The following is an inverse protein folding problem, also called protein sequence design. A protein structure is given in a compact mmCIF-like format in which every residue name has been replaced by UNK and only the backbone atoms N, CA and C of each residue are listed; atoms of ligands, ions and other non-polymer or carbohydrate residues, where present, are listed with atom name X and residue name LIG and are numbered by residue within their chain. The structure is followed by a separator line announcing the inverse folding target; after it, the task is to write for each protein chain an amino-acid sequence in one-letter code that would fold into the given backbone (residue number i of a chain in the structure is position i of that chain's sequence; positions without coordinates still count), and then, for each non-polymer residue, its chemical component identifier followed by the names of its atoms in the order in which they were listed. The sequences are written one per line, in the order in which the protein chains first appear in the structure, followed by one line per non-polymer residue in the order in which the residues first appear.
data_IF_255246912696
#
_entry.id   IF_255246912696
#
_cell.length_a   1.000
_cell.length_b   1.000
_cell.length_c   1.000
_cell.angle_alpha   90.00
_cell.angle_beta   90.00
_cell.angle_gamma   90.00
#
_symmetry.space_group_name_H-M   'P 1'
#
loop_
_entity.id
_entity.type
_entity.pdbx_description
1 polymer ?
#
# COMPACT_ATOMS: atom_id res chain seq x y z
N UNK A 1 -35.11 -15.22 -11.30
CA UNK A 1 -35.17 -13.78 -12.03
C UNK A 1 -33.78 -13.28 -10.98
N UNK A 2 -32.49 -12.38 -11.30
CA UNK A 2 -31.95 -12.24 -10.28
C UNK A 2 -31.99 -10.92 -9.42
N UNK A 3 -32.15 -10.93 -7.87
CA UNK A 3 -32.63 -10.08 -7.09
C UNK A 3 -31.33 -8.80 -6.81
N UNK A 4 -31.58 -7.70 -6.59
CA UNK A 4 -30.90 -6.64 -6.50
C UNK A 4 -30.71 -6.89 -4.78
N UNK A 5 -29.05 -6.41 -4.15
CA UNK A 5 -29.29 -5.68 -3.43
C UNK A 5 -28.84 -4.47 -3.18
N UNK A 6 -29.42 -3.42 -2.51
CA UNK A 6 -28.86 -2.26 -2.56
C UNK A 6 -28.39 -1.49 -1.50
N UNK A 7 -27.44 -0.29 -1.03
CA UNK A 7 -27.34 0.22 0.19
C UNK A 7 -27.90 1.29 0.49
N UNK A 8 -28.17 1.84 1.78
CA UNK A 8 -29.30 2.73 2.52
C UNK A 8 -28.58 3.26 3.15
N UNK A 9 -28.11 5.07 2.63
CA UNK A 9 -27.39 5.89 3.62
C UNK A 9 -28.55 7.00 4.16
N UNK A 10 -28.65 6.92 5.59
CA UNK A 10 -29.41 8.59 5.61
C UNK A 10 -28.75 9.03 7.28
N UNK A 11 -28.99 10.14 7.37
CA UNK A 11 -28.09 10.60 8.90
C UNK A 11 -27.22 9.72 9.67
N UNK A 12 -25.89 9.50 8.77
CA UNK A 12 -24.82 8.47 9.43
C UNK A 12 -25.07 7.42 9.59
N UNK A 13 -26.29 6.74 9.59
CA UNK A 13 -26.94 5.35 9.65
C UNK A 13 -26.90 5.03 7.81
N UNK A 14 -26.50 3.41 8.07
CA UNK A 14 -26.00 2.40 6.77
C UNK A 14 -27.20 1.59 6.38
N UNK A 15 -27.97 1.06 5.85
CA UNK A 15 -29.04 0.28 5.85
C UNK A 15 -28.95 -0.82 4.85
N UNK A 16 -29.75 -1.86 4.81
CA UNK A 16 -28.91 -2.72 3.40
C UNK A 16 -30.39 -3.07 3.34
N UNK A 17 -30.86 -3.00 1.46
CA UNK A 17 -32.01 -3.20 1.20
C UNK A 17 -31.75 -4.64 0.11
N UNK A 18 -32.13 -5.69 0.98
CA UNK A 18 -32.24 -6.78 -0.11
C UNK A 18 -33.45 -6.87 -1.30
N UNK A 19 -33.28 -8.16 -1.71
CA UNK A 19 -34.27 -8.69 -2.70
C UNK A 19 -35.41 -7.60 -3.43
N UNK A 20 -34.78 -6.71 -3.99
CA UNK A 20 -35.33 -5.46 -5.03
C UNK A 20 -34.94 -5.93 -6.04
N UNK A 21 -36.40 -6.19 -6.68
CA UNK A 21 -36.35 -6.45 -7.94
C UNK A 21 -36.29 -5.38 -9.26
N UNK A 22 -35.24 -5.99 -9.95
CA UNK A 22 -34.92 -4.91 -11.16
C UNK A 22 -35.95 -4.48 -11.84
N UNK A 23 -37.08 -4.89 -12.19
CA UNK A 23 -38.43 -4.83 -13.01
C UNK A 23 -39.56 -4.01 -12.01
N UNK A 24 -38.93 -3.67 -10.87
CA UNK A 24 -40.06 -2.83 -10.11
C UNK A 24 -39.49 -1.50 -10.90
N UNK A 25 -41.04 -0.77 -10.42
CA UNK A 25 -40.78 0.75 -10.60
C UNK A 25 -40.20 1.91 -9.34
N UNK A 26 -39.75 2.59 -9.97
CA UNK A 26 -39.03 3.57 -9.13
C UNK A 26 -39.46 3.64 -7.46
N UNK A 27 -41.28 4.09 -8.15
CA UNK A 27 -41.66 4.42 -6.95
C UNK A 27 -42.08 3.29 -6.20
N UNK A 28 -42.29 1.48 -6.11
CA UNK A 28 -41.88 1.00 -5.72
C UNK A 28 -41.05 0.74 -4.68
N UNK A 29 -39.52 1.14 -5.00
CA UNK A 29 -38.46 1.22 -4.52
C UNK A 29 -38.33 2.06 -3.30
N UNK A 30 -39.25 3.34 -3.51
CA UNK A 30 -38.98 4.38 -2.63
C UNK A 30 -40.31 4.38 -1.52
N UNK A 31 -41.30 3.49 -1.94
CA UNK A 31 -42.12 2.57 -0.40
C UNK A 31 -41.88 1.95 0.19
N UNK A 32 -40.04 1.12 -0.39
CA UNK A 32 -39.80 0.39 0.74
C UNK A 32 -38.59 0.80 1.22
N UNK A 33 -38.21 1.69 0.75
CA UNK A 33 -37.36 2.67 1.44
C UNK A 33 -38.02 3.06 2.64
N UNK A 34 -38.82 3.86 2.38
CA UNK A 34 -39.53 4.16 3.68
C UNK A 34 -39.81 3.21 4.58
N UNK A 35 -40.59 2.07 4.18
CA UNK A 35 -40.78 1.46 5.06
C UNK A 35 -39.66 0.43 6.36
N UNK A 36 -38.15 0.70 5.44
CA UNK A 36 -37.30 0.40 5.58
C UNK A 36 -36.56 1.44 6.59
N UNK A 37 -36.69 2.78 6.22
CA UNK A 37 -36.16 3.60 7.32
C UNK A 37 -37.55 3.87 8.36
N UNK A 38 -38.51 3.47 7.99
CA UNK A 38 -39.60 3.58 9.29
C UNK A 38 -39.87 5.13 8.95
N UNK A 39 -40.49 5.82 7.95
CA UNK A 39 -40.75 7.15 7.20
C UNK A 39 -42.38 6.67 6.67
N UNK A 40 -43.18 7.68 7.38
CA UNK A 40 -44.74 7.46 6.82
C UNK A 40 -44.90 8.01 5.34
N UNK A 41 -44.15 9.15 4.63
CA UNK A 41 -44.32 9.77 3.90
C UNK A 41 -43.35 9.79 2.98
N UNK A 42 -43.16 8.92 1.99
CA UNK A 42 -42.59 8.81 0.59
C UNK A 42 -41.97 9.77 -0.48
N UNK A 43 -42.83 10.66 -0.14
CA UNK A 43 -42.75 12.08 -1.07
C UNK A 43 -42.12 12.93 -0.48
N UNK A 44 -41.63 12.96 0.84
CA UNK A 44 -40.92 13.37 1.53
C UNK A 44 -39.31 13.19 1.39
N UNK A 45 -39.15 12.14 1.09
CA UNK A 45 -37.83 11.78 0.90
C UNK A 45 -37.20 12.03 -0.66
N UNK A 46 -35.83 12.69 -0.40
CA UNK A 46 -35.32 12.73 -1.83
C UNK A 46 -34.09 11.33 -1.89
N UNK A 47 -34.32 10.68 -2.74
CA UNK A 47 -33.14 9.67 -2.60
C UNK A 47 -32.45 10.18 -4.10
N UNK A 48 -31.04 10.05 -3.76
CA UNK A 48 -30.02 10.53 -4.44
C UNK A 48 -29.35 8.87 -5.14
N UNK A 49 -29.21 8.84 -6.20
CA UNK A 49 -28.23 7.45 -6.60
C UNK A 49 -27.00 7.55 -8.03
N UNK A 50 -26.25 6.63 -7.92
CA UNK A 50 -25.48 6.84 -8.72
C UNK A 50 -24.03 8.16 -8.66
N UNK A 51 -22.68 7.76 -9.21
CA UNK A 51 -21.95 8.41 -9.15
C UNK A 51 -21.58 9.89 -10.60
N UNK A 52 -21.67 11.18 -9.68
CA UNK A 52 -22.09 11.99 -8.85
C UNK A 52 -23.86 11.54 -8.17
N UNK A 53 -24.08 11.72 -7.74
CA UNK A 53 -25.26 11.24 -5.97
C UNK A 53 -26.60 12.39 -7.40
N UNK A 54 -26.95 11.79 -7.95
CA UNK A 54 -28.41 12.11 -8.66
C UNK A 54 -29.38 12.06 -8.01
N UNK A 55 -30.41 12.88 -8.22
CA UNK A 55 -31.85 12.74 -7.31
C UNK A 55 -32.61 11.89 -8.58
N UNK A 56 -32.97 10.97 -7.74
CA UNK A 56 -34.38 9.86 -8.38
C UNK A 56 -35.89 10.55 -8.56
N UNK A 57 -35.99 10.59 -10.05
CA UNK A 57 -37.48 11.55 -10.08
C UNK A 57 -38.16 10.29 -10.34
N UNK A 58 -39.15 10.11 -9.42
CA UNK A 58 -40.59 9.54 -9.26
C UNK A 58 -41.21 9.28 -10.99
N UNK A 59 -40.73 8.15 -11.59
CA UNK A 59 -40.97 7.55 -12.74
C UNK A 59 -41.61 6.10 -12.78
N UNK A 60 -42.70 5.61 -13.53
CA UNK A 60 -43.04 4.74 -14.14
C UNK A 60 -42.23 3.27 -14.56
N UNK A 61 -40.75 4.00 -15.23
CA UNK A 61 -40.18 2.79 -15.91
C UNK A 61 -38.96 2.23 -14.88
N UNK A 62 -39.01 1.00 -15.31
CA UNK A 62 -38.32 0.32 -14.32
C UNK A 62 -37.10 0.74 -13.50
N UNK A 63 -36.42 -0.26 -12.81
CA UNK A 63 -35.30 0.76 -11.78
C UNK A 63 -34.05 -0.06 -12.81
N UNK A 64 -33.83 -0.67 -13.73
CA UNK A 64 -32.59 -1.07 -14.96
C UNK A 64 -33.09 0.13 -15.65
N UNK A 65 -33.92 0.30 -15.83
CA UNK A 65 -33.78 1.67 -17.54
C UNK A 65 -33.17 2.89 -16.43
N UNK A 66 -33.35 3.03 -15.13
CA UNK A 66 -32.34 4.13 -14.13
C UNK A 66 -31.28 4.18 -14.56
N UNK A 67 -30.43 5.08 -13.56
CA UNK A 67 -29.18 4.72 -13.52
C UNK A 67 -29.01 4.09 -11.94
N UNK A 68 -29.70 3.28 -11.31
CA UNK A 68 -29.84 2.45 -10.20
C UNK A 68 -29.13 0.92 -10.75
N UNK A 69 -28.11 0.34 -10.47
CA UNK A 69 -27.35 -0.44 -10.59
C UNK A 69 -27.59 -1.48 -9.20
N UNK A 70 -27.53 -2.76 -9.40
CA UNK A 70 -26.79 -3.68 -8.54
C UNK A 70 -25.88 -3.46 -7.24
N UNK A 71 -25.80 -3.08 -6.41
CA UNK A 71 -24.90 -3.07 -4.86
C UNK A 71 -24.91 -1.66 -4.99
N UNK A 72 -25.54 -1.14 -5.41
CA UNK A 72 -25.25 0.77 -5.67
C UNK A 72 -25.76 1.51 -3.86
N UNK A 73 -25.09 2.37 -3.43
CA UNK A 73 -25.60 3.30 -2.58
C UNK A 73 -26.12 4.22 -2.15
N UNK A 74 -27.72 3.99 -2.50
CA UNK A 74 -28.59 5.60 -2.35
C UNK A 74 -28.20 6.20 -1.21
N UNK A 75 -28.62 7.60 -1.30
CA UNK A 75 -27.93 8.54 -0.53
C UNK A 75 -29.91 8.83 -0.33
N UNK A 76 -30.34 8.76 0.76
CA UNK A 76 -31.56 9.76 1.16
C UNK A 76 -31.38 10.79 2.32
N UNK A 77 -31.90 11.84 1.73
CA UNK A 77 -32.58 13.29 2.48
C UNK A 77 -33.55 13.55 2.77
N UNK A 78 -33.85 13.82 3.79
CA UNK A 78 -35.35 13.96 4.25
C UNK A 78 -35.48 15.65 3.52
N UNK A 79 -36.48 15.55 3.07
CA UNK A 79 -36.92 16.99 2.34
C UNK A 79 -37.26 18.03 3.28
N UNK A 80 -36.62 18.83 3.66
CA UNK A 80 -36.98 19.76 4.58
C UNK A 80 -37.98 20.43 4.47
N UNK A 81 -39.49 20.98 5.10
CA UNK A 81 -40.27 21.67 4.44
C UNK A 81 -40.18 22.67 3.96
N UNK A 82 -39.84 23.07 2.80
CA UNK A 82 -39.60 24.89 2.23
C UNK A 82 -40.32 25.40 3.00
N UNK A 83 -39.36 26.12 3.51
CA UNK A 83 -39.20 27.12 4.48
C UNK A 83 -39.91 28.68 3.08
N UNK A 84 -40.96 29.07 3.07
CA UNK A 84 -41.26 30.12 2.13
C UNK A 84 -40.07 30.82 1.63
N UNK A 85 -39.60 31.16 1.03
CA UNK A 85 -38.23 31.74 0.46
C UNK A 85 -38.25 33.21 0.66
N UNK A 86 -37.98 33.56 1.50
CA UNK A 86 -37.60 35.43 1.91
C UNK A 86 -36.69 36.00 0.34
N UNK A 87 -36.72 36.62 0.20
CA UNK A 87 -35.87 37.29 -0.84
C UNK A 87 -34.77 37.72 0.01
N UNK A 88 -33.55 37.50 -0.45
CA UNK A 88 -32.36 38.30 0.24
C UNK A 88 -32.19 39.33 -0.54
N UNK A 89 -32.62 40.78 0.39
CA UNK A 89 -32.53 42.17 0.06
C UNK A 89 -30.71 42.20 0.16
N UNK A 90 -30.20 42.71 -0.88
CA UNK A 90 -28.84 42.91 -0.78
C UNK A 90 -28.67 44.63 0.29
N UNK A 91 -28.14 44.11 1.08
CA UNK A 91 -27.00 45.78 1.58
C UNK A 91 -25.79 45.23 1.99
N UNK A 92 -25.18 45.75 1.70
CA UNK A 92 -23.63 45.72 1.84
C UNK A 92 -23.63 46.59 3.36
N UNK A 93 -23.28 46.30 4.03
CA UNK A 93 -22.13 47.11 5.04
C UNK A 93 -21.00 46.80 5.57
N UNK A 94 -19.76 47.54 5.13
CA UNK A 94 -18.39 47.42 5.16
C UNK A 94 -18.14 47.89 7.43
N UNK A 95 -18.16 46.81 7.77
CA UNK A 95 -16.95 47.50 8.98
C UNK A 95 -16.14 47.06 9.03
N UNK A 96 -14.94 47.09 9.10
CA UNK A 96 -13.53 47.00 9.60
C UNK A 96 -13.82 47.44 11.42
N UNK A 97 -12.77 46.15 11.36
CA UNK A 97 -13.06 46.44 13.55
C UNK A 97 -11.41 45.21 13.95
N UNK A 98 -10.79 45.28 14.80
CA UNK A 98 -9.56 44.16 14.84
C UNK A 98 -9.41 43.40 15.91
N UNK A 99 -8.09 42.53 15.34
CA UNK A 99 -7.64 41.99 16.36
C UNK A 99 -8.15 40.99 17.90
N UNK A 100 -8.21 39.74 17.60
CA UNK A 100 -7.96 39.22 18.63
C UNK A 100 -8.18 37.52 18.31
N UNK A 101 -6.97 36.74 18.64
CA UNK A 101 -6.32 36.44 19.87
C UNK A 101 -5.96 34.95 19.59
N UNK A 102 -4.43 34.54 19.67
CA UNK A 102 -4.31 32.94 19.58
C UNK A 102 -5.26 31.60 20.64
N UNK A 103 -5.94 30.63 20.00
CA UNK A 103 -6.12 29.64 20.92
C UNK A 103 -7.02 28.84 19.86
N UNK A 104 -6.44 27.98 18.96
CA UNK A 104 -7.18 27.41 17.85
C UNK A 104 -6.45 26.10 17.16
N UNK A 105 -4.65 25.82 18.02
CA UNK A 105 -4.02 24.56 17.16
C UNK A 105 -4.33 23.41 17.61
N UNK A 106 -4.99 22.88 19.37
CA UNK A 106 -5.06 22.07 19.85
C UNK A 106 -6.45 20.95 19.87
N UNK A 107 -7.26 21.11 18.83
CA UNK A 107 -8.21 20.07 18.60
C UNK A 107 -8.31 19.55 17.83
N UNK A 108 -7.71 19.93 16.35
CA UNK A 108 -8.10 19.00 15.52
C UNK A 108 -7.18 17.35 15.25
N UNK A 109 -6.17 17.32 16.05
CA UNK A 109 -5.54 16.25 15.83
C UNK A 109 -5.87 14.64 16.40
N UNK A 110 -7.34 15.27 17.09
CA UNK A 110 -7.35 13.63 17.75
C UNK A 110 -8.89 13.23 16.78
N UNK A 111 -9.29 13.31 16.29
CA UNK A 111 -10.56 13.22 15.28
C UNK A 111 -10.42 12.32 14.08
N UNK A 112 -8.90 12.54 13.28
CA UNK A 112 -8.61 11.50 12.23
C UNK A 112 -9.10 10.07 11.83
N UNK A 113 -8.97 9.55 13.46
CA UNK A 113 -9.00 8.16 13.29
C UNK A 113 -10.26 7.33 12.76
N UNK A 114 -10.98 7.86 13.00
CA UNK A 114 -12.58 7.17 12.60
C UNK A 114 -13.55 7.32 11.08
N UNK A 115 -12.52 7.46 10.16
CA UNK A 115 -13.22 7.94 9.20
C UNK A 115 -12.79 7.55 7.80
N UNK A 116 -12.50 6.12 7.80
CA UNK A 116 -12.32 5.63 6.42
C UNK A 116 -13.41 4.91 5.72
N UNK A 117 -14.06 4.98 5.49
CA UNK A 117 -14.84 4.68 4.13
C UNK A 117 -16.10 5.32 3.32
N UNK A 118 -15.13 7.05 2.80
CA UNK A 118 -15.76 7.54 1.90
C UNK A 118 -15.52 7.21 0.22
N UNK A 119 -15.87 6.11 -0.13
CA UNK A 119 -15.25 5.64 -2.05
C UNK A 119 -16.20 6.27 -2.59
N UNK A 120 -15.64 6.11 -3.82
CA UNK A 120 -16.00 6.79 -5.57
C UNK A 120 -15.59 7.69 -5.66
N UNK A 121 -14.29 8.07 -6.32
CA UNK A 121 -13.82 8.51 -7.38
C UNK A 121 -11.69 7.86 -7.15
N UNK A 122 -11.77 7.23 -6.47
CA UNK A 122 -10.32 6.39 -6.93
C UNK A 122 -10.32 5.39 -7.41
N UNK A 123 -11.46 4.78 -7.99
CA UNK A 123 -11.37 3.95 -8.45
C UNK A 123 -10.78 3.79 -10.01
N UNK A 124 -10.95 4.87 -10.33
CA UNK A 124 -10.58 5.26 -11.57
C UNK A 124 -8.97 5.71 -11.90
N UNK A 125 -8.85 6.39 -11.10
CA UNK A 125 -7.08 6.60 -11.00
C UNK A 125 -6.61 5.75 -10.45
N UNK A 126 -7.14 4.66 -9.69
CA UNK A 126 -6.55 3.30 -8.97
C UNK A 126 -6.73 1.91 -9.66
N UNK A 127 -7.92 1.92 -10.70
CA UNK A 127 -7.82 0.89 -11.57
C UNK A 127 -6.94 1.71 -12.71
N UNK A 128 -6.17 2.46 -13.13
CA UNK A 128 -5.18 3.13 -14.12
C UNK A 128 -3.79 2.93 -13.53
N UNK A 129 -3.93 2.66 -12.23
CA UNK A 129 -2.49 2.45 -11.12
C UNK A 129 -2.70 0.78 -11.26
N UNK A 130 -3.85 0.05 -11.14
CA UNK A 130 -3.55 -1.48 -10.81
C UNK A 130 -3.72 -2.22 -12.39
N UNK A 131 -5.24 -1.97 -13.51
CA UNK A 131 -5.09 -2.67 -14.58
C UNK A 131 -4.08 -2.27 -15.65
N UNK A 132 -2.75 -2.18 -15.39
CA UNK A 132 -1.52 -1.75 -16.22
C UNK A 132 -1.32 -3.23 -16.45
N UNK A 133 -1.30 -4.10 -17.61
CA UNK A 133 -1.17 -5.38 -18.04
C UNK A 133 0.09 -4.70 -17.85
N UNK A 134 0.92 -5.50 -17.33
CA UNK A 134 2.19 -6.13 -17.79
C UNK A 134 3.58 -5.47 -17.79
N UNK A 135 3.80 -4.13 -16.90
CA UNK A 135 5.26 -3.70 -17.31
C UNK A 135 5.56 -2.92 -15.77
N UNK A 136 6.18 -4.01 -14.66
CA UNK A 136 6.53 -3.54 -13.47
C UNK A 136 7.63 -2.59 -13.63
N UNK A 137 7.94 -2.23 -14.69
CA UNK A 137 9.22 -1.56 -14.71
C UNK A 137 8.93 0.06 -14.74
N UNK A 138 7.82 0.73 -14.91
CA UNK A 138 7.08 1.65 -15.23
C UNK A 138 7.51 2.67 -13.60
N UNK A 139 8.50 3.26 -13.60
CA UNK A 139 8.83 4.48 -13.46
C UNK A 139 7.57 5.05 -12.59
N UNK A 140 7.49 5.27 -10.83
CA UNK A 140 5.87 6.28 -10.69
C UNK A 140 6.73 7.99 -10.95
N UNK A 141 7.62 8.19 -11.69
CA UNK A 141 6.93 9.70 -12.67
C UNK A 141 6.93 9.66 -13.32
N UNK A 142 6.76 8.17 -14.25
CA UNK A 142 5.64 8.34 -15.36
C UNK A 142 4.39 8.16 -15.40
N UNK A 143 4.46 7.41 -14.45
CA UNK A 143 2.61 7.36 -13.75
C UNK A 143 2.16 8.79 -13.65
N UNK A 144 3.23 9.21 -12.94
CA UNK A 144 2.66 10.73 -12.85
C UNK A 144 2.61 11.80 -14.18
N UNK A 145 3.53 11.60 -14.70
CA UNK A 145 3.49 12.26 -16.08
C UNK A 145 2.62 11.71 -16.90
N UNK A 146 1.99 10.46 -16.97
CA UNK A 146 0.72 10.11 -17.79
C UNK A 146 -0.81 10.87 -17.11
N UNK A 147 -0.81 11.07 -15.74
CA UNK A 147 -1.85 11.36 -15.50
C UNK A 147 -1.74 12.67 -15.27
N UNK A 148 -0.41 13.47 -15.64
CA UNK A 148 -0.64 15.19 -15.94
C UNK A 148 -0.67 14.93 -17.38
N UNK A 149 -0.26 14.31 -18.41
CA UNK A 149 -0.29 14.53 -19.52
C UNK A 149 -2.24 14.27 -20.02
N UNK A 150 -2.88 13.11 -19.36
CA UNK A 150 -4.46 13.05 -19.61
C UNK A 150 -4.94 13.82 -19.05
N UNK A 151 -4.97 14.74 -17.76
CA UNK A 151 -5.47 16.07 -17.19
C UNK A 151 -5.34 17.21 -17.98
N UNK A 152 -4.36 17.01 -18.96
CA UNK A 152 -4.26 18.02 -19.91
C UNK A 152 -5.49 18.11 -21.56
N UNK A 153 -5.19 16.67 -21.82
CA UNK A 153 -5.62 16.51 -22.44
C UNK A 153 -7.69 16.53 -22.60
N UNK A 154 -7.80 16.72 -21.66
CA UNK A 154 -9.29 16.95 -21.29
C UNK A 154 -9.63 18.32 -21.67
N UNK A 155 -9.99 18.85 -22.47
CA UNK A 155 -10.76 20.22 -22.25
C UNK A 155 -11.86 20.69 -21.66
N UNK A 156 -12.46 19.58 -20.88
CA UNK A 156 -13.69 20.17 -20.22
C UNK A 156 -12.90 20.34 -19.18
N UNK A 157 -12.73 21.51 -18.58
CA UNK A 157 -12.30 22.45 -17.31
C UNK A 157 -13.33 21.74 -15.75
N UNK A 158 -13.88 21.19 -16.18
CA UNK A 158 -14.57 20.45 -14.47
C UNK A 158 -14.25 18.98 -14.35
N UNK A 159 -13.77 18.24 -15.54
CA UNK A 159 -13.23 17.58 -15.11
C UNK A 159 -11.66 17.31 -15.01
N UNK A 160 -11.15 18.07 -15.27
CA UNK A 160 -9.63 18.68 -14.94
C UNK A 160 -9.60 19.27 -13.35
N UNK A 161 -10.57 19.68 -12.85
CA UNK A 161 -10.79 19.86 -11.63
C UNK A 161 -10.91 18.49 -10.53
N UNK A 162 -12.03 17.48 -11.11
CA UNK A 162 -11.58 16.13 -10.08
C UNK A 162 -10.49 15.47 -10.53
N UNK A 163 -9.68 15.47 -11.39
CA UNK A 163 -8.62 14.98 -11.45
C UNK A 163 -7.44 15.31 -10.62
N UNK A 164 -7.34 16.88 -10.57
CA UNK A 164 -6.69 17.46 -9.71
C UNK A 164 -7.22 17.26 -8.43
N UNK A 165 -8.08 16.96 -8.18
CA UNK A 165 -8.63 16.83 -6.21
C UNK A 165 -8.27 15.15 -6.06
N UNK A 166 -8.41 14.15 -7.02
CA UNK A 166 -7.77 13.22 -6.53
C UNK A 166 -6.71 13.11 -6.68
N UNK A 167 -5.84 13.81 -7.33
CA UNK A 167 -4.11 13.69 -7.60
C UNK A 167 -3.82 14.35 -5.83
N UNK A 168 -4.07 14.89 -5.65
CA UNK A 168 -3.91 15.92 -4.57
C UNK A 168 -4.88 14.94 -3.10
N UNK A 169 -5.53 14.35 -3.01
CA UNK A 169 -5.86 13.24 -2.42
C UNK A 169 -5.19 12.46 -2.03
N UNK A 170 -4.28 11.66 -3.64
CA UNK A 170 -3.80 10.55 -3.50
C UNK A 170 -2.44 11.01 -3.08
N UNK A 171 -1.76 11.83 -3.14
CA UNK A 171 -0.50 12.77 -2.59
C UNK A 171 -0.13 12.51 -1.51
N UNK A 172 -1.44 13.29 -1.04
CA UNK A 172 -1.74 13.59 0.75
C UNK A 172 -2.06 12.29 1.56
N UNK A 173 -2.93 11.22 1.20
CA UNK A 173 -2.73 9.61 1.64
C UNK A 173 -0.92 9.17 1.05
N UNK A 174 -0.01 9.28 0.14
CA UNK A 174 0.63 8.99 0.49
C UNK A 174 1.91 9.65 1.31
N UNK A 175 1.83 10.84 1.14
CA UNK A 175 2.54 11.62 2.09
C UNK A 175 2.76 11.03 3.81
N UNK A 176 1.00 10.90 4.10
CA UNK A 176 0.83 10.48 5.68
C UNK A 176 1.37 8.82 5.95
N UNK A 177 1.04 8.10 4.55
CA UNK A 177 1.87 6.76 4.23
C UNK A 177 3.58 6.73 4.92
N UNK A 178 4.26 7.55 4.20
CA UNK A 178 5.27 7.90 4.20
C UNK A 178 5.69 8.58 5.53
N UNK A 179 4.93 9.21 6.33
CA UNK A 179 5.12 9.96 7.71
C UNK A 179 5.00 8.81 8.76
N UNK A 180 3.57 7.82 8.60
CA UNK A 180 3.84 7.06 9.82
C UNK A 180 4.85 5.58 9.50
N UNK A 181 5.33 5.16 8.29
CA UNK A 181 6.45 4.98 8.21
C UNK A 181 7.70 4.80 8.71
N UNK A 182 7.92 6.57 8.58
CA UNK A 182 8.95 7.31 10.16
C UNK A 182 8.44 6.97 11.11
N UNK A 183 7.76 7.17 11.26
CA UNK A 183 7.39 7.27 12.66
C UNK A 183 7.31 5.78 13.20
N UNK A 184 6.91 4.22 12.74
CA UNK A 184 7.27 3.16 13.00
C UNK A 184 8.63 2.76 13.15
N UNK A 185 9.10 3.48 12.21
CA UNK A 185 11.06 3.54 12.19
C UNK A 185 11.08 3.81 13.81
N UNK A 186 11.12 4.94 13.90
CA UNK A 186 11.48 5.67 15.36
C UNK A 186 10.58 4.86 16.33
N UNK A 187 9.81 4.67 16.51
CA UNK A 187 9.16 3.53 17.48
C UNK A 187 10.07 2.61 17.79
N UNK A 188 10.18 1.90 16.63
CA UNK A 188 11.28 0.67 17.12
C UNK A 188 12.68 1.02 17.38
N UNK A 189 13.41 2.58 16.29
CA UNK A 189 14.73 2.99 17.00
C UNK A 189 14.13 2.95 18.84
N UNK A 190 13.05 3.57 19.32
CA UNK A 190 13.10 3.77 20.19
C UNK A 190 13.15 2.72 21.44
N UNK A 191 12.48 1.84 20.88
CA UNK A 191 11.92 0.64 21.84
C UNK A 191 13.34 -0.24 22.23
N UNK A 192 13.90 -0.63 21.04
CA UNK A 192 15.24 -1.36 20.99
C UNK A 192 16.83 -0.34 21.43
N UNK A 193 16.61 0.57 21.26
CA UNK A 193 17.34 1.98 22.14
C UNK A 193 17.08 2.33 23.37
N UNK A 194 15.55 1.43 23.91
CA UNK A 194 15.23 2.11 25.61
C UNK A 194 15.33 3.54 25.68
N UNK A 195 15.02 4.13 24.11
CA UNK A 195 15.34 5.76 24.39
C UNK A 195 13.90 6.30 24.36
N UNK A 196 12.77 5.66 25.16
CA UNK A 196 11.16 6.08 25.46
C UNK A 196 11.01 6.13 27.18
N UNK A 197 9.51 7.51 27.44
CA UNK A 197 9.95 7.15 28.65
C UNK A 197 8.40 6.88 28.37
N UNK A 198 7.70 5.63 29.34
CA UNK A 198 6.41 5.28 29.42
C UNK A 198 5.64 6.39 30.99
N UNK A 199 4.86 6.79 30.97
CA UNK A 199 3.84 7.13 32.18
C UNK A 199 2.65 6.78 32.21
N UNK A 200 2.16 6.65 33.47
CA UNK A 200 0.59 5.95 33.67
C UNK A 200 -0.34 7.09 33.27
N UNK A 201 -0.76 7.60 32.70
CA UNK A 201 -2.21 8.72 32.40
C UNK A 201 -3.67 8.33 33.08
N UNK A 202 -4.34 8.81 33.16
CA UNK A 202 -5.97 8.75 33.03
C UNK A 202 -6.74 9.56 32.41
N UNK A 203 -7.38 8.78 31.04
CA UNK A 203 -8.49 9.56 30.70
C UNK A 203 -9.55 9.69 30.87
N UNK A 204 -10.29 10.38 31.07
CA UNK A 204 -11.44 11.15 32.05
C UNK A 204 -12.18 11.30 30.53
N UNK A 205 -13.21 10.12 30.60
CA UNK A 205 -14.29 9.85 29.25
C UNK A 205 -15.50 9.83 30.01
N UNK A 206 -16.08 11.14 29.71
CA UNK A 206 -17.74 11.21 30.36
C UNK A 206 -18.35 10.16 31.66
N UNK A 207 -17.20 10.63 32.67
CA UNK A 207 -17.45 10.20 33.69
C UNK A 207 -16.67 8.67 34.54
N UNK A 208 -16.07 7.87 33.20
CA UNK A 208 -15.56 7.39 33.90
C UNK A 208 -13.70 6.97 33.33
N UNK A 209 -13.17 6.76 34.21
CA UNK A 209 -11.60 6.82 34.25
C UNK A 209 -11.15 5.61 33.46
N UNK A 210 -10.61 6.10 32.53
CA UNK A 210 -10.19 4.72 31.88
C UNK A 210 -8.30 4.83 31.72
N UNK A 211 -7.83 3.50 32.58
CA UNK A 211 -6.17 3.40 32.34
C UNK A 211 -5.69 3.77 31.19
N UNK A 212 -5.05 5.13 31.02
CA UNK A 212 -4.05 5.13 29.44
C UNK A 212 -2.60 5.25 29.82
N UNK A 213 -1.95 4.82 28.83
CA UNK A 213 -0.06 5.40 29.19
C UNK A 213 -0.42 6.22 27.98
N UNK A 214 0.85 7.18 28.45
CA UNK A 214 1.81 8.31 27.50
C UNK A 214 3.15 7.89 27.34
N UNK A 215 3.52 7.47 26.07
CA UNK A 215 4.72 6.88 25.96
C UNK A 215 5.26 8.36 25.23
N UNK A 216 6.54 8.57 25.41
CA UNK A 216 7.45 9.94 24.93
C UNK A 216 8.55 9.30 24.30
N UNK A 217 8.93 9.22 23.29
CA UNK A 217 10.56 9.19 22.83
C UNK A 217 10.60 10.33 21.54
N UNK A 218 12.15 10.22 21.26
CA UNK A 218 12.74 11.21 20.61
C UNK A 218 12.68 10.80 19.28
N UNK A 219 12.26 12.08 18.20
CA UNK A 219 12.31 11.98 17.08
C UNK A 219 13.11 12.34 16.18
N UNK A 220 13.42 13.56 16.65
CA UNK A 220 14.67 14.39 16.29
C UNK A 220 15.63 15.10 17.72
N UNK A 221 16.88 15.38 17.34
CA UNK A 221 17.36 15.84 18.28
C UNK A 221 16.96 17.22 19.70
N UNK A 222 16.14 17.89 18.92
CA UNK A 222 15.23 18.26 19.68
C UNK A 222 13.84 18.04 19.80
N UNK A 223 13.06 17.05 19.10
CA UNK A 223 11.84 16.54 18.97
C UNK A 223 11.55 15.40 19.48
N UNK A 224 10.25 15.81 21.12
CA UNK A 224 9.49 14.52 21.02
C UNK A 224 8.77 14.00 21.02
N UNK A 225 8.49 12.98 20.13
CA UNK A 225 7.07 12.71 19.96
C UNK A 225 6.08 11.56 21.00
N UNK A 226 4.65 12.02 21.16
CA UNK A 226 4.34 11.62 22.19
C UNK A 226 2.85 10.88 21.64
N UNK A 227 2.44 9.58 22.31
CA UNK A 227 1.62 8.15 21.98
C UNK A 227 0.76 8.14 23.04
N UNK A 228 -0.23 7.84 22.89
CA UNK A 228 -1.39 6.97 24.23
C UNK A 228 -1.85 6.47 23.94
N UNK A 229 -1.84 5.11 24.83
CA UNK A 229 -2.74 3.52 24.04
C UNK A 229 -3.22 3.37 25.42
N UNK A 230 -3.94 2.41 25.42
CA UNK A 230 -4.58 1.37 26.12
C UNK A 230 -3.74 0.04 26.96
N UNK A 231 -3.47 0.23 27.91
CA UNK A 231 -2.94 -1.01 28.39
C UNK A 231 -3.53 -1.97 28.31
N UNK A 232 -3.31 -3.25 27.82
CA UNK A 232 -3.62 -4.55 27.49
C UNK A 232 -3.08 -5.28 28.54
N UNK A 233 -3.64 -6.31 29.42
CA UNK A 233 -3.61 -7.58 30.24
C UNK A 233 -2.43 -8.36 29.27
N UNK A 234 -1.53 -9.24 29.95
CA UNK A 234 -0.98 -10.10 29.22
C UNK A 234 -1.46 -11.52 28.73
N UNK A 235 -2.50 -11.51 29.19
CA UNK A 235 -3.38 -13.02 28.25
C UNK A 235 -4.15 -12.28 27.72
N UNK A 236 -4.29 -10.89 27.34
CA UNK A 236 -5.18 -10.14 26.05
C UNK A 236 -4.45 -10.63 25.25
N UNK A 237 -2.92 -10.20 25.39
CA UNK A 237 -1.97 -9.81 24.18
C UNK A 237 -1.59 -11.01 23.57
N UNK A 238 -1.49 -12.20 24.45
CA UNK A 238 -1.07 -13.67 24.04
C UNK A 238 -2.12 -14.10 23.43
N UNK A 239 -2.97 -13.92 23.77
CA UNK A 239 -4.40 -14.29 22.67
C UNK A 239 -4.25 -13.75 21.39
N UNK A 240 -4.09 -12.30 21.17
CA UNK A 240 -4.16 -11.68 20.35
C UNK A 240 -2.91 -12.26 19.13
N UNK A 241 -1.67 -12.26 19.64
CA UNK A 241 -0.59 -12.51 19.07
C UNK A 241 -0.61 -14.00 18.41
N UNK A 242 -1.22 -15.09 19.16
CA UNK A 242 -1.60 -16.61 18.63
C UNK A 242 -2.57 -16.13 17.71
N UNK A 243 -3.79 -15.78 17.64
CA UNK A 243 -4.55 -15.59 16.95
C UNK A 243 -3.97 -15.02 15.00
N UNK A 244 -2.94 -13.82 15.35
CA UNK A 244 -2.49 -13.71 14.15
C UNK A 244 -1.48 -14.19 14.06
N UNK A 245 -0.75 -15.44 14.69
CA UNK A 245 0.04 -16.65 14.24
C UNK A 245 -0.61 -17.40 13.41
N UNK A 246 -1.91 -17.72 13.96
CA UNK A 246 -2.89 -18.66 13.03
C UNK A 246 -3.30 -18.64 11.88
N UNK A 247 -2.85 -17.50 11.37
CA UNK A 247 -3.51 -17.10 10.36
C UNK A 247 -1.87 -16.32 8.91
N UNK A 248 -1.43 -16.99 8.35
CA UNK A 248 -0.35 -16.93 7.62
C UNK A 248 -0.26 -15.73 6.61
N UNK A 249 -1.24 -15.16 6.51
CA UNK A 249 -1.05 -14.11 5.94
C UNK A 249 -1.06 -12.43 6.98
N UNK A 250 -1.64 -12.80 7.77
CA UNK A 250 -1.35 -11.54 9.31
C UNK A 250 -0.42 -12.03 10.23
N UNK A 251 0.46 -13.35 9.88
CA UNK A 251 1.65 -13.14 10.90
C UNK A 251 2.68 -12.14 10.26
N UNK A 252 2.80 -11.90 9.60
CA UNK A 252 4.14 -10.63 8.45
C UNK A 252 3.91 -9.31 9.63
N UNK A 253 1.90 -9.11 10.02
CA UNK A 253 2.07 -7.76 10.87
C UNK A 253 2.50 -8.02 12.17
N UNK A 254 3.24 -9.32 12.76
CA UNK A 254 4.16 -9.28 13.70
C UNK A 254 5.30 -9.09 14.07
N UNK A 255 5.97 -8.98 12.76
CA UNK A 255 7.46 -8.08 12.53
C UNK A 255 7.27 -6.99 13.41
N UNK A 256 8.47 -6.54 14.04
CA UNK A 256 8.55 -5.29 14.99
C UNK A 256 8.21 -4.04 14.34
N UNK A 257 8.93 -3.74 13.10
CA UNK A 257 8.48 -2.52 12.02
C UNK A 257 6.90 -2.47 11.44
N UNK A 258 6.24 -3.45 11.30
CA UNK A 258 5.20 -4.23 10.89
C UNK A 258 3.71 -3.72 11.81
N UNK A 259 4.97 -4.01 13.28
CA UNK A 259 3.47 -3.88 14.22
C UNK A 259 3.58 -2.46 14.60
N UNK A 260 4.52 -2.03 14.75
CA UNK A 260 4.96 -0.48 14.85
C UNK A 260 4.18 0.73 13.83
N UNK A 261 3.58 -0.10 12.43
CA UNK A 261 3.09 0.36 11.55
C UNK A 261 1.78 0.60 11.80
N UNK A 262 0.95 -0.74 11.71
CA UNK A 262 -0.24 -1.11 11.90
C UNK A 262 -1.13 -1.33 13.12
N UNK A 263 -0.11 -1.58 14.05
CA UNK A 263 -1.18 -1.35 15.10
C UNK A 263 -0.35 -0.69 16.81
N UNK A 264 0.23 0.54 16.51
CA UNK A 264 1.19 0.80 17.72
C UNK A 264 0.38 0.19 19.07
N UNK A 265 -0.14 0.24 19.19
CA UNK A 265 -1.47 0.25 20.87
C UNK A 265 -0.49 -1.47 21.14
N UNK A 266 -0.22 -2.15 19.95
CA UNK A 266 0.07 -3.40 20.52
C UNK A 266 1.60 -3.38 20.33
N UNK A 267 2.08 -2.90 19.28
CA UNK A 267 3.73 -2.79 20.16
C UNK A 267 4.20 -2.19 20.98
N UNK A 268 3.38 -0.72 21.99
CA UNK A 268 4.01 -0.01 22.86
C UNK A 268 3.41 -1.22 24.35
N UNK A 269 2.29 -2.02 24.03
CA UNK A 269 2.30 -3.26 24.87
C UNK A 269 2.73 -4.23 25.28
N UNK A 270 3.39 -4.25 23.99
CA UNK A 270 4.22 -5.72 23.93
C UNK A 270 5.67 -5.52 24.93
N UNK A 271 6.40 -4.10 24.11
CA UNK A 271 7.42 -2.94 24.56
C UNK A 271 7.02 -3.14 26.29
N UNK A 272 6.25 -2.71 26.84
CA UNK A 272 5.89 -2.09 28.17
C UNK A 272 6.22 -3.13 28.85
N UNK A 273 4.97 -4.61 28.62
CA UNK A 273 5.60 -5.74 29.07
C UNK A 273 6.67 -6.42 29.13
N UNK A 274 7.21 -6.61 28.49
CA UNK A 274 8.87 -6.94 28.41
C UNK A 274 9.81 -5.93 29.08
N UNK A 275 9.71 -4.92 29.40
CA UNK A 275 10.54 -3.84 30.01
C UNK A 275 11.22 -3.12 29.34
N UNK A 276 11.17 -3.28 28.00
CA UNK A 276 11.55 -2.49 27.09
C UNK A 276 12.66 -3.88 25.85
N UNK A 277 13.50 -3.07 25.04
CA UNK A 277 14.74 -4.22 24.61
C UNK A 277 13.69 -4.18 23.17
N UNK A 278 14.37 -5.38 22.53
CA UNK A 278 13.70 -5.77 21.23
C UNK A 278 12.01 -6.47 20.98
N UNK A 279 11.16 -5.89 20.64
CA UNK A 279 10.37 -6.52 20.34
C UNK A 279 10.42 -7.80 19.73
N UNK A 280 11.23 -8.40 18.71
CA UNK A 280 11.31 -9.91 18.74
C UNK A 280 11.43 -10.85 19.47
N UNK A 281 12.27 -10.51 20.65
CA UNK A 281 12.82 -11.17 21.76
C UNK A 281 11.44 -11.36 22.62
N UNK A 282 10.75 -10.44 22.65
CA UNK A 282 9.90 -9.75 23.18
C UNK A 282 8.34 -10.83 22.89
N UNK A 283 8.18 -11.15 21.71
CA UNK A 283 7.27 -11.76 21.43
C UNK A 283 7.80 -13.34 21.67
N UNK A 284 9.32 -14.28 21.61
CA UNK A 284 9.38 -15.31 21.84
C UNK A 284 9.39 -15.41 23.05
N UNK A 285 9.32 -14.52 23.99
CA UNK A 285 9.56 -14.42 25.73
C UNK A 285 7.49 -14.63 25.87
N UNK A 286 6.58 -14.10 25.05
CA UNK A 286 5.74 -14.15 25.09
C UNK A 286 5.19 -15.57 24.74
N UNK A 287 5.22 -15.93 23.57
CA UNK A 287 5.14 -17.50 23.48
C UNK A 287 6.09 -18.21 23.01
N UNK A 288 6.92 -18.99 24.56
CA UNK A 288 7.98 -19.46 24.20
C UNK A 288 7.68 -20.84 23.18
N UNK A 289 6.60 -21.29 23.03
CA UNK A 289 6.21 -22.82 22.11
C UNK A 289 5.98 -22.98 20.90
N UNK A 290 5.78 -21.17 19.77
CA UNK A 290 5.43 -20.69 18.94
C UNK A 290 6.40 -20.87 17.91
N UNK A 291 6.15 -21.08 16.51
CA UNK A 291 7.42 -21.11 15.71
C UNK A 291 7.93 -19.53 15.48
N UNK A 292 8.54 -19.48 15.31
CA UNK A 292 9.47 -17.52 15.05
C UNK A 292 10.60 -17.50 14.13
N UNK A 293 10.22 -18.61 13.37
CA UNK A 293 11.59 -19.24 12.43
C UNK A 293 11.66 -17.50 11.04
N UNK A 294 10.06 -17.26 10.67
CA UNK A 294 9.91 -16.39 9.84
C UNK A 294 10.08 -15.01 10.06
N UNK A 295 10.31 -14.82 11.06
CA UNK A 295 10.79 -13.34 11.82
C UNK A 295 12.72 -13.37 11.54
N UNK A 296 12.94 -14.42 11.50
CA UNK A 296 14.80 -14.42 11.33
C UNK A 296 15.22 -14.39 10.07
N UNK A 297 13.57 -14.80 9.31
CA UNK A 297 14.04 -15.06 7.74
C UNK A 297 13.57 -12.92 7.36
N UNK A 298 14.81 -12.69 7.50
CA UNK A 298 15.22 -11.18 6.46
C UNK A 298 14.94 -12.18 4.86
N UNK A 299 13.94 -12.25 4.80
CA UNK A 299 13.58 -12.05 3.11
C UNK A 299 14.24 -10.48 2.55
N UNK A 300 15.25 -10.57 2.24
CA UNK A 300 16.20 -9.10 1.08
C UNK A 300 15.93 -9.97 0.21
N UNK A 301 14.30 -9.97 -0.29
CA UNK A 301 13.96 -10.27 -1.68
C UNK A 301 14.99 -9.36 -2.32
N UNK A 302 16.18 -9.51 -2.85
CA UNK A 302 17.04 -9.43 -4.02
C UNK A 302 16.66 -8.83 -4.69
N UNK A 303 16.82 -6.96 -4.27
CA UNK A 303 16.07 -6.11 -5.91
C UNK A 303 16.27 -7.03 -7.26
N UNK A 304 15.01 -7.28 -8.15
CA UNK A 304 15.36 -7.14 -9.70
C UNK A 304 16.48 -6.98 -10.58
N UNK A 305 17.13 -5.87 -10.02
CA UNK A 305 18.59 -5.17 -10.06
C UNK A 305 19.93 -6.11 -9.44
N UNK A 306 19.52 -6.48 -8.11
CA UNK A 306 20.54 -7.48 -7.80
C UNK A 306 20.14 -9.12 -8.41
N UNK A 307 19.26 -9.29 -8.61
CA UNK A 307 18.46 -10.51 -9.12
C UNK A 307 19.98 -10.47 -10.90
N UNK A 308 19.37 -9.35 -11.44
CA UNK A 308 19.74 -9.05 -12.86
C UNK A 308 21.41 -9.16 -12.57
N UNK A 309 22.12 -8.37 -11.85
CA UNK A 309 23.26 -8.02 -11.58
C UNK A 309 24.07 -9.76 -11.42
N UNK A 310 23.68 -10.60 -10.55
CA UNK A 310 24.30 -11.60 -9.91
C UNK A 310 24.11 -12.51 -11.63
N UNK A 311 22.78 -12.55 -12.40
CA UNK A 311 22.82 -13.08 -13.66
C UNK A 311 23.71 -12.40 -14.49
N UNK A 312 24.21 -11.53 -14.86
CA UNK A 312 25.26 -10.85 -15.49
C UNK A 312 26.60 -11.33 -14.80
N UNK A 313 27.22 -11.39 -13.57
CA UNK A 313 27.81 -11.54 -12.83
C UNK A 313 28.57 -12.94 -13.42
N UNK A 314 27.47 -14.18 -13.48
CA UNK A 314 27.59 -15.60 -13.88
C UNK A 314 27.41 -15.46 -15.04
N UNK A 315 27.04 -15.26 -15.90
CA UNK A 315 27.39 -15.34 -17.54
C UNK A 315 28.42 -14.70 -17.67
N UNK A 316 29.09 -13.43 -17.19
CA UNK A 316 30.30 -12.94 -17.30
C UNK A 316 31.52 -14.06 -16.75
N UNK A 317 31.27 -14.95 -15.56
CA UNK A 317 32.14 -15.79 -15.35
C UNK A 317 32.22 -16.88 -15.99
N UNK A 318 30.58 -17.62 -16.81
CA UNK A 318 31.30 -18.41 -17.78
C UNK A 318 31.34 -18.25 -19.44
N UNK A 319 31.50 -17.17 -19.73
CA UNK A 319 32.33 -16.35 -20.37
C UNK A 319 33.66 -16.71 -20.42
N UNK A 320 34.09 -16.25 -19.54
CA UNK A 320 35.71 -16.24 -19.08
C UNK A 320 35.99 -17.04 -19.00
N UNK A 321 35.35 -18.77 -18.02
CA UNK A 321 35.96 -19.91 -18.44
C UNK A 321 36.16 -20.83 -19.79
N UNK A 322 35.18 -20.43 -20.96
CA UNK A 322 34.83 -20.74 -22.12
C UNK A 322 36.42 -19.89 -22.92
N UNK A 323 36.22 -18.83 -22.99
CA UNK A 323 37.58 -18.13 -23.36
C UNK A 323 38.91 -18.40 -23.06
N UNK A 324 38.72 -19.04 -21.51
CA UNK A 324 40.12 -19.74 -20.98
C UNK A 324 40.15 -20.89 -21.81
N UNK A 325 39.15 -21.82 -21.55
CA UNK A 325 39.27 -23.07 -22.57
C UNK A 325 39.86 -23.46 -23.64
N UNK A 326 39.00 -22.12 -24.38
CA UNK A 326 39.23 -22.27 -26.20
C UNK A 326 41.17 -21.81 -26.27
N UNK A 327 41.22 -20.88 -25.45
CA UNK A 327 42.90 -20.32 -25.38
C UNK A 327 43.97 -21.86 -25.31
N UNK A 328 43.59 -22.24 -24.03
CA UNK A 328 43.71 -23.75 -23.62
C UNK A 328 44.06 -24.49 -25.26
N UNK A 329 43.33 -25.08 -25.60
CA UNK A 329 42.98 -25.70 -27.18
C UNK A 329 43.78 -25.20 -27.91
N UNK A 330 43.71 -24.16 -28.22
CA UNK A 330 44.68 -23.32 -29.33
C UNK A 330 45.86 -23.48 -29.04
N UNK A 331 46.37 -23.10 -27.40
CA UNK A 331 48.02 -23.70 -27.14
C UNK A 331 48.17 -24.57 -27.25
N UNK A 332 47.21 -25.97 -26.53
CA UNK A 332 47.71 -27.69 -27.21
C UNK A 332 47.87 -27.92 -28.65
N UNK A 333 47.22 -27.23 -29.34
CA UNK A 333 46.94 -27.24 -30.67
C UNK A 333 48.27 -26.43 -31.67
N UNK A 334 48.79 -25.66 -30.94
CA UNK A 334 49.97 -24.83 -31.76
C UNK A 334 51.23 -25.56 -31.06
N UNK A 335 51.60 -26.00 -29.66
CA UNK A 335 52.39 -26.82 -29.81
C UNK A 335 52.22 -28.41 -29.87
N UNK A 336 51.28 -29.06 -30.77
CA UNK A 336 50.97 -30.07 -31.23
C UNK A 336 51.82 -29.83 -33.02
N UNK A 337 51.06 -29.15 -33.23
CA UNK A 337 51.64 -28.19 -34.49
C UNK A 337 53.56 -27.98 -34.63
N UNK A 338 53.88 -27.38 -33.44
CA UNK A 338 55.22 -27.56 -33.68
C UNK A 338 56.09 -28.22 -33.11
N UNK A 339 55.30 -29.40 -32.66
CA UNK A 339 55.95 -30.38 -32.27
C UNK A 339 55.55 -31.43 -33.64
N UNK A 340 54.66 -31.68 -34.06
CA UNK A 340 55.16 -32.25 -35.50
C UNK A 340 55.87 -31.82 -36.50
N UNK A 341 56.27 -30.00 -36.50
CA UNK A 341 57.25 -29.90 -37.51
C UNK A 341 58.54 -30.23 -37.20
N UNK A 342 58.94 -29.91 -35.59
CA UNK A 342 60.21 -30.64 -35.11
C UNK A 342 60.61 -32.07 -35.77
N UNK A 343 59.58 -32.51 -35.44
CA UNK A 343 59.62 -34.14 -35.95
C UNK A 343 60.04 -34.52 -37.54
N UNK A 344 59.34 -33.83 -38.54
CA UNK A 344 59.25 -33.61 -39.72
C UNK A 344 60.60 -33.37 -40.23
N UNK A 345 61.52 -32.10 -39.30
CA UNK A 345 63.15 -31.63 -39.55
C UNK A 345 63.49 -32.56 -39.52
N UNK A 346 63.80 -33.34 -38.23
CA UNK A 346 64.22 -34.45 -37.73
C UNK A 346 64.57 -35.41 -38.94
N UNK A 347 63.26 -35.85 -39.05
CA UNK A 347 63.23 -37.26 -40.30
C UNK A 347 63.91 -36.65 -41.48
N UNK A 348 63.74 -35.96 -42.14
CA UNK A 348 64.42 -35.63 -43.23
C UNK A 348 65.84 -35.28 -43.29
N UNK A 349 66.28 -35.01 -41.65
CA UNK A 349 67.60 -34.86 -41.58
C UNK A 349 68.33 -36.21 -41.42
N UNK A 350 67.44 -36.98 -40.93
CA UNK A 350 67.89 -38.51 -40.97
C UNK A 350 68.06 -39.59 -42.49
N UNK A 351 67.29 -39.03 -43.45
CA UNK A 351 67.27 -39.21 -44.68
C UNK A 351 67.87 -38.99 -45.44
N UNK A 352 68.62 -37.57 -45.38
CA UNK A 352 69.67 -36.82 -46.36
C UNK A 352 71.40 -37.67 -46.55
N UNK A 353 71.50 -37.87 -45.00
CA UNK A 353 73.22 -38.57 -44.86
C UNK A 353 73.26 -40.09 -45.67
N UNK A 354 72.43 -40.77 -46.29
CA UNK A 354 72.13 -42.12 -46.42
C UNK A 354 72.35 -42.19 -48.31
N UNK A 355 71.64 -41.52 -48.99
CA UNK A 355 71.31 -41.10 -50.12
C UNK A 355 72.65 -40.07 -50.98
N UNK A 356 73.36 -39.13 -50.10
CA UNK A 356 74.56 -38.73 -50.57
C UNK A 356 76.01 -39.87 -50.26
N UNK A 357 75.84 -40.71 -49.77
CA UNK A 357 76.87 -42.14 -49.66
C UNK A 357 76.34 -43.03 -50.96
N UNK A 358 75.30 -43.65 -51.47
CA UNK A 358 75.33 -44.15 -52.44
C UNK A 358 75.64 -43.85 -53.65
N UNK A 359 75.59 -42.12 -53.82
CA UNK A 359 75.83 -41.83 -55.21
C UNK A 359 77.01 -41.58 -55.07
N UNK A 360 78.16 -41.63 -54.32
CA UNK A 360 79.53 -41.86 -54.14
C UNK A 360 80.41 -42.88 -54.44
N UNK A 361 79.60 -43.86 -54.25
CA UNK A 361 79.99 -45.55 -54.06
C UNK A 361 79.76 -45.56 -55.83
N UNK A 362 79.07 -45.24 -56.28
CA UNK A 362 79.05 -45.68 -57.86
C UNK A 362 79.58 -44.81 -59.13
N UNK A 363 80.52 -44.15 -58.58
CA UNK A 363 81.35 -43.56 -59.45
C UNK A 363 83.03 -43.43 -59.56
N UNK A 364 82.91 -44.75 -58.93
CA UNK A 364 84.33 -45.73 -59.04
C UNK A 364 83.55 -46.72 -59.84
#
# INVERSE_FOLDING_TARGET
MARWRLRIRMDGTSKQLAEVDPEASVEQLFRRIAEVVGHPAPHQLTVLAGVPPRPLTTSAMPLKATHVVNCDTLIIRRATPHAPSAHPSHSLSSSRGPAAGATRAAQAATHASNNLHTGLTLDTACAVLEQGDGDPASNPEDRLARLLAMAAETNDTHDVQGALRDLRRAMANELQRRQEERLAQQRLEAAVGNTFEMRAATAQTLGAARPQMEVSFKTSARLRHREHFTPLPPTLLRMLVRQLLADPDARENLRSFNMALMSPRVFWNLVRWSGGGDPDDSLRQLLPDADWSYLDARQRSLSDKALENARQEEALLAARREAAALREQQRAAREARRRARTNANQAESQTGPAAKREKAAAAD
#
